data_IF_759113195970
#
_entry.id   IF_759113195970
#
_cell.length_a   1.000
_cell.length_b   1.000
_cell.length_c   1.000
_cell.angle_alpha   90.00
_cell.angle_beta   90.00
_cell.angle_gamma   90.00
#
_symmetry.space_group_name_H-M   'P 1'
#
loop_
_entity.id
_entity.type
_entity.pdbx_description
1 polymer ?
#
# COMPACT_ATOMS: atom_id res chain seq x y z
N UNK A 1 -0.06 -17.09 7.76
CA UNK A 1 0.90 -16.93 7.02
C UNK A 1 1.05 -15.92 6.83
N UNK A 2 1.79 -15.20 7.34
CA UNK A 2 2.42 -13.62 7.77
C UNK A 2 3.30 -12.92 7.13
N UNK A 3 4.52 -13.76 6.63
CA UNK A 3 6.05 -13.58 6.15
C UNK A 3 6.28 -12.86 4.69
N UNK A 4 5.35 -11.89 4.50
CA UNK A 4 5.61 -11.50 3.26
C UNK A 4 5.81 -9.26 3.24
N UNK A 5 6.03 -9.12 4.74
CA UNK A 5 5.73 -8.08 4.87
C UNK A 5 6.77 -6.66 5.30
N UNK A 6 8.08 -7.51 4.91
CA UNK A 6 9.95 -7.02 5.42
C UNK A 6 10.05 -6.91 3.92
N UNK A 7 9.95 -6.46 3.19
CA UNK A 7 10.44 -6.17 1.60
C UNK A 7 11.09 -4.28 1.63
N UNK A 8 9.82 -3.74 2.61
CA UNK A 8 9.95 -2.83 2.32
C UNK A 8 10.50 -1.47 3.63
N UNK A 9 10.86 -3.05 4.35
CA UNK A 9 11.42 -1.98 5.67
C UNK A 9 12.95 -0.79 5.09
N UNK A 10 13.07 -0.03 5.09
CA UNK A 10 14.02 0.76 4.98
C UNK A 10 15.91 0.06 4.96
N UNK A 11 15.19 -0.84 6.42
CA UNK A 11 16.47 -1.58 6.58
C UNK A 11 16.34 -3.26 5.71
N UNK A 12 15.58 -3.50 5.01
CA UNK A 12 15.29 -5.05 4.30
C UNK A 12 16.83 -4.68 3.46
N UNK A 13 16.81 -3.84 2.73
CA UNK A 13 18.04 -3.97 1.93
C UNK A 13 19.53 -3.74 2.53
N UNK A 14 19.74 -3.90 3.74
CA UNK A 14 21.21 -3.72 3.84
C UNK A 14 22.03 -5.00 4.39
N UNK A 15 22.16 -5.25 3.21
CA UNK A 15 23.08 -6.51 3.04
C UNK A 15 24.47 -5.54 3.25
N UNK A 16 24.63 -5.58 4.72
CA UNK A 16 25.85 -5.28 5.45
C UNK A 16 26.76 -4.19 5.06
N UNK A 17 26.17 -3.28 4.30
CA UNK A 17 27.02 -1.89 3.89
C UNK A 17 26.44 -0.58 3.62
N UNK A 18 27.48 0.30 4.49
CA UNK A 18 27.22 1.88 4.55
C UNK A 18 25.28 2.23 4.95
N UNK A 19 25.46 3.50 5.81
CA UNK A 19 24.44 4.06 6.05
C UNK A 19 24.43 4.90 5.35
N UNK A 20 22.84 5.37 5.01
CA UNK A 20 22.34 5.83 4.42
C UNK A 20 22.29 7.64 4.57
N UNK A 21 22.38 7.96 5.88
CA UNK A 21 22.83 9.19 6.58
C UNK A 21 24.69 9.45 6.13
N UNK A 22 25.47 8.63 5.60
CA UNK A 22 26.90 8.41 5.43
C UNK A 22 26.81 8.93 4.05
N UNK A 23 26.61 8.16 3.13
CA UNK A 23 26.10 8.43 2.14
C UNK A 23 25.48 9.55 1.84
N UNK A 24 24.45 10.45 1.64
CA UNK A 24 23.87 11.69 2.22
C UNK A 24 25.18 13.03 2.18
N UNK A 25 25.70 12.74 3.38
CA UNK A 25 26.81 13.81 4.21
C UNK A 25 27.68 13.39 3.15
N UNK A 26 28.06 12.09 1.89
CA UNK A 26 29.29 12.13 1.11
C UNK A 26 28.86 12.89 0.06
N UNK A 27 27.50 12.73 -1.06
CA UNK A 27 27.22 13.96 -2.01
C UNK A 27 27.14 15.12 -1.13
N UNK A 28 27.10 15.37 -0.04
CA UNK A 28 26.75 16.57 0.32
C UNK A 28 27.98 17.17 0.57
N UNK A 29 29.28 16.72 0.52
CA UNK A 29 30.98 17.21 0.66
C UNK A 29 31.16 17.37 2.36
N UNK A 30 30.04 17.22 3.46
CA UNK A 30 30.24 17.40 4.59
C UNK A 30 31.08 16.03 5.36
N UNK A 31 31.72 15.06 4.70
CA UNK A 31 32.26 14.10 5.54
C UNK A 31 33.93 14.32 5.53
N UNK A 32 34.95 14.12 6.52
CA UNK A 32 36.04 14.40 6.04
C UNK A 32 37.12 13.89 5.40
N UNK A 33 38.28 13.93 4.54
CA UNK A 33 39.00 12.83 3.79
C UNK A 33 39.02 11.22 3.78
N UNK A 34 39.42 11.57 5.26
CA UNK A 34 39.95 10.04 6.02
C UNK A 34 38.12 8.98 5.79
N UNK A 35 37.08 9.79 5.86
CA UNK A 35 35.85 9.04 5.81
C UNK A 35 35.16 8.77 4.24
N UNK A 36 36.00 9.84 3.83
CA UNK A 36 35.36 10.07 1.93
C UNK A 36 36.35 9.01 1.74
N UNK A 37 37.61 8.74 1.73
CA UNK A 37 37.65 7.30 1.30
C UNK A 37 37.92 5.94 1.82
N UNK A 38 37.27 6.22 3.05
CA UNK A 38 36.38 5.00 3.45
C UNK A 38 35.14 4.19 2.26
N UNK A 39 34.28 5.65 2.15
CA UNK A 39 33.18 5.36 1.57
C UNK A 39 33.45 4.83 -0.27
N UNK A 40 34.95 5.81 -0.65
CA UNK A 40 35.26 5.26 -1.93
C UNK A 40 35.66 3.67 -2.32
N UNK A 41 36.08 3.49 -0.87
CA UNK A 41 37.12 1.76 -0.99
C UNK A 41 35.71 0.71 -1.07
N UNK A 42 33.91 1.32 0.24
CA UNK A 42 33.35 0.50 0.01
C UNK A 42 32.22 0.22 -1.55
N UNK A 43 32.49 1.55 -2.35
CA UNK A 43 31.99 1.56 -3.68
C UNK A 43 32.44 1.11 -4.44
N UNK A 44 34.11 1.23 -4.61
CA UNK A 44 35.04 0.23 -5.26
C UNK A 44 34.93 -1.17 -5.52
N UNK A 45 34.68 -1.82 -4.22
CA UNK A 45 34.13 -3.31 -3.62
C UNK A 45 32.55 -3.95 -4.16
N UNK A 46 32.06 -2.81 -4.64
CA UNK A 46 30.35 -2.58 -4.68
C UNK A 46 30.05 -1.94 -5.86
N UNK A 47 30.07 -3.13 -6.91
CA UNK A 47 30.11 -2.36 -8.25
C UNK A 47 28.32 -1.98 -9.06
N UNK A 48 27.53 -2.45 -8.19
CA UNK A 48 26.11 -1.89 -8.49
C UNK A 48 25.85 -0.58 -8.11
N UNK A 49 26.05 -0.07 -6.54
CA UNK A 49 26.18 0.94 -5.52
C UNK A 49 26.85 2.27 -6.60
N UNK A 50 28.24 2.20 -7.09
CA UNK A 50 28.84 2.68 -7.54
C UNK A 50 28.31 3.13 -8.84
N UNK A 51 27.80 2.22 -9.45
CA UNK A 51 26.71 3.07 -10.57
C UNK A 51 25.46 3.47 -10.43
N UNK A 52 25.13 2.99 -9.47
CA UNK A 52 23.47 4.01 -9.15
C UNK A 52 24.19 5.73 -8.19
N UNK A 53 25.17 5.38 -7.70
CA UNK A 53 25.67 6.87 -7.02
C UNK A 53 26.04 7.73 -8.47
N UNK A 54 26.83 6.79 -9.09
CA UNK A 54 27.01 8.10 -10.47
C UNK A 54 26.00 8.47 -11.07
N UNK A 55 24.43 7.64 -10.60
CA UNK A 55 23.80 8.21 -11.82
C UNK A 55 22.49 9.28 -10.72
N UNK A 56 22.81 9.01 -9.21
CA UNK A 56 22.18 9.52 -8.31
C UNK A 56 22.97 11.35 -8.29
N UNK A 57 24.44 11.19 -8.40
CA UNK A 57 24.92 12.51 -8.97
C UNK A 57 24.47 13.39 -10.57
N UNK A 58 23.96 12.61 -11.25
CA UNK A 58 23.55 13.15 -12.09
C UNK A 58 22.26 13.88 -11.56
N UNK A 59 21.34 13.65 -11.31
CA UNK A 59 20.38 14.60 -10.71
C UNK A 59 20.84 15.12 -9.80
N UNK A 60 19.96 16.53 -9.25
CA UNK A 60 19.82 17.35 -8.25
C UNK A 60 19.48 16.68 -6.84
N UNK A 61 20.17 16.84 -5.42
CA UNK A 61 19.97 16.22 -4.40
C UNK A 61 18.43 17.03 -4.08
N UNK A 62 17.71 18.09 -4.37
CA UNK A 62 16.40 18.10 -4.36
C UNK A 62 15.53 17.66 -5.03
N UNK A 63 15.75 17.56 -6.37
CA UNK A 63 14.85 16.78 -7.08
C UNK A 63 15.04 15.42 -7.33
N UNK A 64 15.94 14.55 -6.26
CA UNK A 64 16.13 13.36 -5.79
C UNK A 64 15.31 12.91 -4.76
N UNK A 65 15.45 13.94 -3.28
CA UNK A 65 14.26 14.03 -2.82
C UNK A 65 12.81 14.03 -2.99
N UNK A 66 12.97 14.58 -3.61
CA UNK A 66 11.23 15.28 -3.84
C UNK A 66 10.63 13.63 -4.70
N UNK A 67 11.68 13.18 -5.73
CA UNK A 67 11.34 12.20 -6.95
C UNK A 67 10.78 11.22 -5.75
N UNK A 68 11.23 10.44 -4.45
CA UNK A 68 11.57 9.28 -3.46
C UNK A 68 10.03 9.46 -2.49
N UNK A 69 10.31 11.12 -2.52
CA UNK A 69 9.02 10.99 -1.94
C UNK A 69 7.94 10.92 -2.49
N UNK A 70 7.69 11.29 -3.31
CA UNK A 70 6.63 11.11 -4.33
C UNK A 70 5.83 9.70 -4.74
N UNK A 71 7.28 9.12 -5.13
CA UNK A 71 7.61 7.61 -5.27
C UNK A 71 6.64 6.43 -4.22
N UNK A 72 7.02 6.94 -2.77
CA UNK A 72 6.69 6.59 -1.71
C UNK A 72 5.55 6.92 -1.35
N UNK A 73 4.59 7.88 -1.70
CA UNK A 73 3.34 8.57 -1.26
C UNK A 73 2.74 7.22 -2.47
N UNK A 74 2.87 7.46 -3.64
CA UNK A 74 2.34 6.62 -5.25
C UNK A 74 2.22 5.43 -4.30
N UNK A 75 3.18 4.74 -4.03
CA UNK A 75 3.38 3.07 -3.44
C UNK A 75 2.08 3.09 -2.16
N UNK A 76 2.70 3.85 -1.29
CA UNK A 76 1.73 4.19 -0.49
C UNK A 76 0.24 4.19 -0.74
N UNK A 77 0.02 4.77 -1.60
CA UNK A 77 -1.49 4.81 -2.05
C UNK A 77 -2.00 3.56 -3.16
N UNK A 78 -1.38 3.24 -3.79
CA UNK A 78 -1.24 1.63 -4.37
C UNK A 78 -1.63 0.82 -3.72
N UNK A 79 -0.51 0.52 -3.11
CA UNK A 79 -0.69 -0.91 -1.70
C UNK A 79 -1.79 -0.30 -1.17
N UNK A 80 -2.11 1.04 -0.65
CA UNK A 80 -2.96 1.10 0.19
C UNK A 80 -4.97 0.73 -0.51
N UNK A 81 -4.41 0.87 -1.89
CA UNK A 81 -6.02 0.83 -2.37
C UNK A 81 -6.38 -0.55 -2.26
N UNK A 82 -5.55 -1.47 -2.51
CA UNK A 82 -5.56 -2.59 -2.44
C UNK A 82 -6.75 -3.54 -1.76
N UNK A 83 -6.44 -2.67 -0.36
CA UNK A 83 -7.53 -3.49 0.08
C UNK A 83 -8.24 -2.82 0.94
N UNK A 84 -9.24 -1.88 0.20
CA UNK A 84 -10.80 -1.16 0.23
C UNK A 84 -11.77 -2.06 -0.83
N UNK A 85 -11.06 -2.58 -1.80
CA UNK A 85 -12.11 -3.20 -3.08
C UNK A 85 -12.69 -4.52 -2.32
N UNK A 86 -12.24 -5.21 -1.49
CA UNK A 86 -12.93 -6.67 -0.78
C UNK A 86 -14.14 -5.72 0.49
N UNK A 87 -15.27 -5.85 -0.40
CA UNK A 87 -16.59 -5.53 0.76
C UNK A 87 -17.36 -4.14 0.60
N UNK A 88 -18.32 -3.71 -0.19
CA UNK A 88 -19.53 -3.58 0.68
C UNK A 88 -20.72 -4.07 -0.31
N UNK A 89 -20.16 -5.46 0.03
CA UNK A 89 -21.48 -6.97 -0.29
C UNK A 89 -22.56 -6.65 0.28
N UNK A 90 -23.19 -5.98 0.92
CA UNK A 90 -24.26 -5.26 1.43
C UNK A 90 -25.12 -4.30 0.03
N UNK A 91 -25.21 -4.93 -0.75
CA UNK A 91 -25.86 -4.91 -1.54
C UNK A 91 -27.53 -4.59 -1.29
N UNK A 92 -27.95 -3.34 -0.96
CA UNK A 92 -29.42 -3.31 -0.26
C UNK A 92 -30.28 -4.17 -0.86
N UNK A 93 -30.36 -5.17 0.17
CA UNK A 93 -31.24 -6.54 0.13
C UNK A 93 -32.60 -6.17 -0.47
N UNK A 94 -32.98 -5.25 -1.57
CA UNK A 94 -34.18 -5.13 -1.49
C UNK A 94 -35.24 -5.93 -2.30
N UNK A 95 -34.50 -7.15 -2.84
CA UNK A 95 -35.44 -8.42 -2.67
C UNK A 95 -35.73 -9.15 -2.30
N UNK A 96 -35.05 -9.01 -0.59
CA UNK A 96 -35.79 -9.77 0.54
C UNK A 96 -36.84 -9.09 1.34
N UNK A 97 -36.63 -7.80 1.56
CA UNK A 97 -38.12 -6.77 1.39
C UNK A 97 -39.28 -7.51 0.89
N UNK A 98 -39.18 -7.13 -0.69
CA UNK A 98 -40.37 -7.80 -1.49
C UNK A 98 -40.74 -8.77 -0.98
N UNK A 99 -40.08 -9.83 -1.18
CA UNK A 99 -40.16 -10.99 -0.79
C UNK A 99 -41.26 -11.31 0.39
N UNK A 100 -40.89 -11.05 1.87
CA UNK A 100 -41.51 -10.94 2.84
C UNK A 100 -42.57 -10.06 2.54
N UNK A 101 -42.78 -8.86 2.07
CA UNK A 101 -44.42 -8.14 1.59
C UNK A 101 -45.23 -9.35 1.28
N UNK A 102 -44.42 -9.88 0.05
CA UNK A 102 -45.83 -10.44 -0.81
C UNK A 102 -46.23 -11.85 -0.23
N UNK A 103 -45.20 -12.46 0.85
CA UNK A 103 -46.12 -13.59 1.57
C UNK A 103 -46.72 -13.06 3.18
N UNK A 104 -46.46 -11.94 3.57
CA UNK A 104 -47.43 -11.48 4.32
C UNK A 104 -49.00 -10.95 3.63
N UNK A 105 -48.43 -10.89 2.36
CA UNK A 105 -49.93 -10.33 1.42
C UNK A 105 -50.86 -11.62 1.10
N UNK A 106 -49.91 -12.54 0.44
CA UNK A 106 -50.80 -13.73 0.49
C UNK A 106 -51.29 -14.40 1.92
N UNK A 107 -50.64 -14.51 2.67
CA UNK A 107 -51.64 -15.21 4.47
C UNK A 107 -52.74 -13.85 4.79
N UNK A 108 -52.43 -12.14 4.28
CA UNK A 108 -53.61 -11.86 4.81
C UNK A 108 -54.55 -12.15 3.98
N UNK A 109 -54.70 -12.52 2.40
CA UNK A 109 -55.06 -12.59 1.41
C UNK A 109 -56.23 -13.98 1.94
N UNK A 110 -55.23 -15.07 1.91
CA UNK A 110 -55.80 -16.55 2.71
C UNK A 110 -56.63 -16.33 3.75
N UNK A 111 -56.72 -15.74 4.91
CA UNK A 111 -57.30 -15.35 6.14
C UNK A 111 -58.56 -15.12 5.59
N UNK A 112 -58.51 -14.05 4.91
CA UNK A 112 -59.76 -12.98 4.30
C UNK A 112 -60.68 -14.13 3.65
N UNK A 113 -60.35 -14.92 2.77
CA UNK A 113 -61.06 -16.33 1.95
C UNK A 113 -61.51 -16.99 2.59
N UNK A 114 -60.97 -17.94 4.06
CA UNK A 114 -61.24 -18.82 5.31
C UNK A 114 -62.43 -17.87 5.56
N UNK A 115 -62.42 -16.49 5.83
CA UNK A 115 -63.27 -16.10 7.27
C UNK A 115 -64.45 -15.74 5.91
N UNK A 116 -64.39 -15.73 5.01
CA UNK A 116 -65.37 -15.29 4.10
C UNK A 116 -65.97 -16.58 3.30
N UNK A 117 -65.41 -17.90 3.70
CA UNK A 117 -66.06 -18.90 3.31
C UNK A 117 -66.25 -20.02 4.55
N UNK A 118 -65.98 -19.38 5.45
CA UNK A 118 -66.31 -19.71 6.84
C UNK A 118 -67.96 -19.13 7.94
N UNK A 119 -67.46 -18.00 7.54
CA UNK A 119 -69.17 -17.03 7.92
C UNK A 119 -69.93 -17.12 7.22
N UNK A 120 -70.02 -17.72 5.93
CA UNK A 120 -71.02 -18.03 5.17
C UNK A 120 -71.84 -19.23 5.45
#
# INVERSE_FOLDING_TARGET
MSDQNDILSPASGSGGRLSEERLQAYLEGRLNPAEQHEVERWLAEEGMEADALEGLQAISPEDAKHTVGRLNLQLKKQLGTGKRRRRSGTGDNKWGVIAIFVVLLLILLAYVVIRMTLVK
#
